data_IF_687062175685
#
_entry.id   IF_687062175685
#
_cell.length_a   1.000
_cell.length_b   1.000
_cell.length_c   1.000
_cell.angle_alpha   90.00
_cell.angle_beta   90.00
_cell.angle_gamma   90.00
#
_symmetry.space_group_name_H-M   'P 1'
#
loop_
_entity.id
_entity.type
_entity.pdbx_description
1 polymer ?
#
# COMPACT_ATOMS: atom_id res chain seq x y z
N UNK A 1 57.40 -17.72 3.52
CA UNK A 1 56.85 -16.55 3.03
C UNK A 1 55.72 -17.13 2.45
N UNK A 2 54.26 -16.94 2.83
CA UNK A 2 52.95 -16.77 2.16
C UNK A 2 51.66 -16.39 3.19
N UNK A 3 51.95 -14.75 3.45
CA UNK A 3 51.05 -14.61 4.28
C UNK A 3 49.45 -14.33 3.55
N UNK A 4 48.22 -15.26 3.12
CA UNK A 4 47.48 -14.96 2.60
C UNK A 4 46.17 -13.82 3.56
N UNK A 5 46.47 -12.87 3.11
CA UNK A 5 45.68 -11.93 3.84
C UNK A 5 44.04 -12.52 3.11
N UNK A 6 42.68 -12.05 4.17
CA UNK A 6 41.84 -12.57 3.71
C UNK A 6 40.96 -11.22 3.05
N UNK A 7 40.91 -11.10 1.98
CA UNK A 7 39.85 -9.99 1.35
C UNK A 7 38.41 -9.88 1.97
N UNK A 8 38.55 -8.84 2.68
CA UNK A 8 37.54 -8.60 2.79
C UNK A 8 36.77 -7.77 1.54
N UNK A 9 35.92 -9.17 1.32
CA UNK A 9 34.78 -8.57 0.32
C UNK A 9 34.06 -7.52 0.58
N UNK A 10 34.05 -6.50 0.45
CA UNK A 10 33.05 -5.15 0.66
C UNK A 10 31.87 -5.42 -0.03
N UNK A 11 30.89 -6.06 0.14
CA UNK A 11 29.58 -5.88 -0.83
C UNK A 11 28.92 -4.98 -0.57
N UNK A 12 29.26 -4.10 -1.72
CA UNK A 12 28.74 -3.27 -2.18
C UNK A 12 27.40 -3.44 -2.42
N UNK A 13 26.23 -3.48 -1.77
CA UNK A 13 24.79 -3.84 -1.96
C UNK A 13 24.68 -2.57 -2.90
N UNK A 14 24.61 -2.99 -4.70
CA UNK A 14 23.77 -2.68 -5.57
C UNK A 14 22.04 -3.08 -5.53
N UNK A 15 21.71 -2.41 -4.40
CA UNK A 15 20.00 -2.60 -4.34
C UNK A 15 19.14 -1.63 -4.71
N UNK A 16 17.98 -2.18 -5.68
CA UNK A 16 16.47 -1.54 -6.56
C UNK A 16 16.28 -0.19 -5.49
N UNK A 17 16.94 0.72 -5.65
CA UNK A 17 15.67 1.89 -5.04
C UNK A 17 14.22 1.83 -5.43
N UNK A 18 13.67 2.39 -4.17
CA UNK A 18 12.04 2.65 -4.25
C UNK A 18 11.50 3.41 -6.37
N UNK A 19 12.37 4.27 -6.09
CA UNK A 19 12.50 4.83 -7.49
C UNK A 19 12.79 3.90 -8.69
N UNK A 20 13.12 3.02 -8.78
CA UNK A 20 13.31 1.63 -9.95
C UNK A 20 12.15 0.76 -9.80
N UNK A 21 11.81 0.69 -8.82
CA UNK A 21 10.35 -0.26 -8.79
C UNK A 21 9.19 0.67 -9.54
N UNK A 22 9.18 1.63 -9.29
CA UNK A 22 8.34 2.70 -9.47
C UNK A 22 8.61 2.76 -11.31
N UNK A 23 9.93 3.04 -11.82
CA UNK A 23 10.03 3.30 -13.21
C UNK A 23 9.22 1.90 -13.99
N UNK A 24 10.06 0.68 -13.44
CA UNK A 24 9.49 -0.81 -13.95
C UNK A 24 7.97 -0.73 -14.29
N UNK A 25 7.29 -0.37 -12.89
CA UNK A 25 6.38 -0.82 -13.08
C UNK A 25 5.48 0.12 -13.97
N UNK A 26 5.75 1.32 -14.17
CA UNK A 26 4.95 2.38 -14.98
C UNK A 26 5.48 2.00 -16.21
N UNK A 27 6.74 1.70 -16.65
CA UNK A 27 6.98 1.20 -18.16
C UNK A 27 6.18 -0.07 -18.62
N UNK A 28 5.86 -0.95 -17.38
CA UNK A 28 4.90 -2.33 -17.65
C UNK A 28 3.34 -2.08 -17.51
N UNK A 29 3.03 -1.04 -17.09
CA UNK A 29 1.35 -0.83 -17.05
C UNK A 29 0.13 -1.11 -18.01
N UNK A 30 0.96 -0.97 -19.40
CA UNK A 30 -0.28 -1.69 -20.54
C UNK A 30 -0.35 -3.08 -20.24
N UNK A 31 0.73 -3.58 -19.73
CA UNK A 31 0.54 -5.30 -19.79
C UNK A 31 -0.12 -5.43 -18.56
N UNK A 32 0.19 -4.79 -17.77
CA UNK A 32 -0.77 -5.18 -16.05
C UNK A 32 -2.08 -4.83 -16.18
N UNK A 33 -2.47 -3.76 -16.75
CA UNK A 33 -4.01 -2.86 -17.20
C UNK A 33 -4.57 -4.53 -18.03
N UNK A 34 -3.67 -5.06 -19.33
CA UNK A 34 -4.04 -6.09 -20.00
C UNK A 34 -5.04 -7.31 -18.97
N UNK A 35 -3.99 -7.50 -18.27
CA UNK A 35 -4.25 -8.99 -17.52
C UNK A 35 -5.18 -8.88 -15.84
N UNK A 36 -5.72 -7.12 -15.83
CA UNK A 36 -6.61 -6.98 -14.73
C UNK A 36 -7.69 -7.58 -14.57
N UNK A 37 -8.05 -7.81 -13.60
CA UNK A 37 -10.11 -9.15 -13.96
C UNK A 37 -10.17 -9.52 -12.33
N UNK A 38 -11.74 -8.91 -12.34
CA UNK A 38 -12.46 -9.36 -11.11
C UNK A 38 -12.13 -10.69 -11.53
N UNK A 39 -11.64 -11.76 -10.61
CA UNK A 39 -11.69 -13.15 -10.83
C UNK A 39 -13.46 -13.67 -11.30
N UNK A 40 -13.44 -14.56 -11.83
CA UNK A 40 -14.29 -15.26 -11.81
C UNK A 40 -15.10 -16.13 -10.65
N UNK A 41 -16.06 -16.17 -10.23
CA UNK A 41 -16.62 -16.89 -8.92
C UNK A 41 -17.80 -17.80 -9.38
N UNK A 42 -17.77 -18.73 -8.75
CA UNK A 42 -18.83 -20.38 -8.82
C UNK A 42 -19.85 -19.68 -7.83
N UNK A 43 -21.31 -19.73 -9.01
CA UNK A 43 -22.29 -19.32 -8.75
C UNK A 43 -23.25 -21.10 -8.14
N UNK A 44 -23.24 -21.66 -9.07
CA UNK A 44 -23.80 -23.21 -8.69
C UNK A 44 -23.09 -24.18 -8.93
N UNK A 45 -23.28 -25.28 -8.44
CA UNK A 45 -22.01 -26.65 -8.57
C UNK A 45 -21.38 -26.73 -10.06
N UNK A 46 -22.04 -25.98 -11.34
CA UNK A 46 -21.45 -26.79 -12.50
C UNK A 46 -21.39 -25.07 -13.29
N UNK A 47 -21.90 -23.59 -12.39
CA UNK A 47 -22.02 -22.34 -13.10
C UNK A 47 -21.14 -21.60 -12.43
N UNK A 48 -19.98 -21.31 -13.56
CA UNK A 48 -19.30 -20.22 -13.08
C UNK A 48 -19.10 -19.20 -13.70
N UNK A 49 -19.40 -17.70 -13.19
CA UNK A 49 -19.50 -16.23 -13.99
C UNK A 49 -17.98 -16.13 -14.27
N UNK A 50 -18.01 -15.73 -15.58
CA UNK A 50 -16.46 -15.65 -16.22
C UNK A 50 -15.67 -14.44 -15.24
N UNK A 51 -14.76 -14.23 -15.39
CA UNK A 51 -14.22 -13.45 -14.84
C UNK A 51 -14.61 -11.58 -15.91
N UNK A 52 -14.31 -10.45 -14.97
CA UNK A 52 -14.27 -9.48 -15.60
C UNK A 52 -13.17 -8.47 -15.71
N UNK A 53 -12.82 -8.11 -16.70
CA UNK A 53 -11.70 -7.82 -17.15
C UNK A 53 -11.92 -6.13 -16.47
N UNK A 54 -11.00 -5.61 -16.09
CA UNK A 54 -10.87 -3.79 -15.86
C UNK A 54 -11.28 -3.11 -17.07
N UNK A 55 -12.07 -2.26 -16.80
CA UNK A 55 -11.94 -0.99 -17.95
C UNK A 55 -10.88 0.05 -17.43
N UNK A 56 -10.02 0.17 -17.82
CA UNK A 56 -8.93 1.48 -17.61
C UNK A 56 -9.29 2.03 -19.08
N UNK A 57 -9.54 3.33 -19.20
CA UNK A 57 -9.55 4.38 -20.21
C UNK A 57 -7.65 5.62 -20.63
N UNK A 58 -7.27 5.46 -21.36
CA UNK A 58 -6.06 6.94 -21.68
C UNK A 58 -4.96 6.42 -20.77
N UNK A 59 -4.65 4.87 -21.43
CA UNK A 59 -3.40 4.48 -20.67
C UNK A 59 -2.02 5.00 -20.20
N UNK A 60 -1.88 5.23 -21.84
CA UNK A 60 -0.58 6.69 -22.32
C UNK A 60 -0.50 7.71 -21.14
N UNK A 61 -1.89 8.29 -21.24
CA UNK A 61 -1.64 9.61 -20.47
C UNK A 61 -1.74 9.05 -19.05
N UNK A 62 -2.00 7.99 -18.21
CA UNK A 62 -1.86 7.41 -17.32
C UNK A 62 -0.69 7.14 -16.66
N UNK A 63 0.15 6.31 -17.95
CA UNK A 63 1.61 6.52 -17.66
C UNK A 63 2.27 8.09 -17.42
N UNK A 64 2.06 8.33 -17.77
CA UNK A 64 2.83 9.85 -17.93
C UNK A 64 2.33 11.01 -16.84
N UNK A 65 1.40 10.94 -16.17
CA UNK A 65 1.22 11.10 -14.87
C UNK A 65 1.74 10.39 -14.07
N UNK A 66 1.63 8.87 -14.09
CA UNK A 66 2.54 8.03 -12.81
C UNK A 66 3.85 8.81 -12.81
N UNK A 67 4.45 8.91 -14.04
CA UNK A 67 5.86 9.13 -14.19
C UNK A 67 6.86 10.73 -13.85
N UNK A 68 5.42 11.43 -13.95
CA UNK A 68 5.64 12.89 -13.62
C UNK A 68 5.20 13.04 -12.05
N UNK A 69 4.06 12.11 -11.48
CA UNK A 69 4.52 12.22 -10.06
C UNK A 69 5.50 11.37 -9.54
N UNK A 70 6.18 10.15 -10.32
CA UNK A 70 7.37 9.45 -9.31
C UNK A 70 8.20 10.51 -9.36
N UNK A 71 8.46 11.05 -10.58
CA UNK A 71 9.87 11.67 -10.63
C UNK A 71 10.17 13.10 -9.93
N UNK A 72 8.24 13.72 -9.38
CA UNK A 72 8.53 14.93 -8.78
C UNK A 72 9.25 15.12 -7.47
N UNK A 73 9.69 15.59 -7.29
CA UNK A 73 10.69 16.37 -6.15
C UNK A 73 9.96 15.52 -4.52
N UNK A 74 8.58 16.34 -4.58
CA UNK A 74 8.13 15.81 -3.07
C UNK A 74 7.87 13.88 -3.02
N UNK A 75 8.07 13.68 -4.15
CA UNK A 75 7.64 11.70 -4.47
C UNK A 75 9.81 11.58 -3.77
N UNK A 76 10.50 12.40 -4.04
CA UNK A 76 12.07 11.39 -4.70
C UNK A 76 11.92 12.00 -3.10
N UNK A 77 12.01 12.95 -2.42
CA UNK A 77 11.97 13.24 -1.23
C UNK A 77 11.55 12.34 -0.09
N UNK A 78 10.27 11.88 -0.13
CA UNK A 78 9.66 11.28 0.54
C UNK A 78 10.29 9.55 0.38
N UNK A 79 10.55 9.40 -1.15
CA UNK A 79 11.88 8.28 -0.88
C UNK A 79 12.61 8.04 -0.28
N UNK A 80 13.28 9.32 -0.45
CA UNK A 80 14.45 9.49 0.31
C UNK A 80 14.11 9.01 1.68
N UNK A 81 13.56 9.53 2.45
CA UNK A 81 13.01 9.67 3.67
C UNK A 81 12.84 7.78 4.54
N UNK A 82 12.20 7.35 3.29
CA UNK A 82 11.72 6.11 3.97
C UNK A 82 12.61 5.03 3.38
N UNK A 83 13.37 5.27 1.97
CA UNK A 83 14.62 4.38 2.36
C UNK A 83 15.66 4.37 3.51
N UNK A 84 16.14 5.98 3.77
CA UNK A 84 16.89 6.25 4.69
C UNK A 84 16.43 5.58 6.32
N UNK A 85 15.34 6.51 6.90
CA UNK A 85 14.33 5.30 8.13
C UNK A 85 14.95 3.46 7.52
N UNK A 86 14.85 2.81 6.78
CA UNK A 86 15.07 1.33 6.54
C UNK A 86 15.92 1.12 6.68
N UNK A 87 16.99 1.55 6.12
CA UNK A 87 18.36 1.58 5.74
C UNK A 87 19.04 1.89 7.83
N UNK A 88 18.54 2.78 8.03
CA UNK A 88 19.36 3.04 10.03
C UNK A 88 18.58 1.92 10.37
N UNK A 89 17.17 1.61 10.18
CA UNK A 89 16.56 0.55 10.78
C UNK A 89 17.30 -0.68 10.24
N UNK A 90 17.66 -1.45 9.32
CA UNK A 90 18.50 -2.83 9.12
C UNK A 90 19.74 -2.70 9.74
N UNK A 91 20.83 -2.02 9.76
CA UNK A 91 21.62 -1.77 10.62
C UNK A 91 21.40 -1.84 12.24
N UNK A 92 20.37 -1.52 12.86
CA UNK A 92 20.60 -2.12 14.52
C UNK A 92 20.27 -3.31 14.71
N UNK A 93 21.31 -3.69 15.49
CA UNK A 93 21.28 -4.46 16.18
C UNK A 93 20.44 -5.63 17.02
N UNK A 94 19.81 -4.34 17.65
CA UNK A 94 19.43 -5.05 19.14
C UNK A 94 17.30 -3.94 18.87
N UNK A 95 16.32 -4.39 19.63
CA UNK A 95 15.39 -3.80 19.64
C UNK A 95 15.53 -2.84 20.99
N UNK A 96 15.37 -1.83 20.61
CA UNK A 96 15.65 -0.76 21.71
C UNK A 96 14.25 0.39 21.59
N UNK A 97 14.04 1.06 22.80
CA UNK A 97 13.03 2.02 22.59
C UNK A 97 12.81 2.77 21.08
N UNK A 98 13.44 3.24 20.29
CA UNK A 98 13.84 3.76 18.69
C UNK A 98 12.84 2.80 17.80
N UNK A 99 13.32 1.38 17.81
CA UNK A 99 13.43 0.27 16.82
C UNK A 99 11.58 0.10 17.13
N UNK A 100 10.96 0.16 18.62
CA UNK A 100 9.56 -0.08 18.74
C UNK A 100 8.92 1.32 18.28
N UNK A 101 9.09 2.80 18.41
CA UNK A 101 8.62 3.81 17.58
C UNK A 101 8.71 3.76 15.98
N UNK A 102 9.32 2.70 15.14
CA UNK A 102 10.19 2.72 14.00
C UNK A 102 8.44 1.99 13.67
N UNK A 103 8.42 0.27 14.36
CA UNK A 103 7.13 -0.36 14.16
C UNK A 103 6.00 0.55 15.03
N UNK A 104 5.78 1.30 15.59
CA UNK A 104 4.52 1.87 15.74
C UNK A 104 4.34 2.88 14.55
N UNK A 105 5.26 3.85 13.95
CA UNK A 105 5.21 4.74 12.74
C UNK A 105 5.04 3.92 11.86
N UNK A 106 5.45 2.89 11.59
CA UNK A 106 5.09 2.23 10.27
C UNK A 106 4.46 1.47 10.52
N UNK A 107 3.50 1.12 11.16
CA UNK A 107 1.94 0.67 11.38
C UNK A 107 0.93 1.57 10.82
N UNK A 108 1.53 3.07 11.35
CA UNK A 108 0.48 3.69 11.05
C UNK A 108 0.84 3.84 9.65
N UNK A 109 1.41 4.34 8.73
CA UNK A 109 1.53 4.58 7.70
C UNK A 109 0.88 3.01 6.71
N UNK A 110 0.42 2.15 7.34
CA UNK A 110 -0.37 1.37 6.48
C UNK A 110 -1.47 1.12 6.46
N UNK A 111 -2.33 1.93 7.44
CA UNK A 111 -3.83 1.93 7.62
C UNK A 111 -4.53 2.22 6.52
N UNK A 112 -4.40 2.40 5.72
CA UNK A 112 -5.22 2.80 4.42
C UNK A 112 -6.06 1.94 3.88
N UNK A 113 -5.69 1.04 3.66
CA UNK A 113 -7.00 0.04 3.55
C UNK A 113 -8.17 -0.09 4.64
N UNK A 114 -7.82 -0.49 6.13
CA UNK A 114 -9.10 -0.18 7.09
C UNK A 114 -9.53 1.28 7.64
N UNK A 115 -8.64 2.22 6.96
CA UNK A 115 -9.09 3.84 7.37
C UNK A 115 -9.80 4.54 6.07
N UNK A 116 -9.44 4.07 4.77
CA UNK A 116 -10.07 4.60 3.37
C UNK A 116 -10.51 3.24 2.20
N UNK A 117 -9.80 2.23 1.91
CA UNK A 117 -10.35 1.23 0.96
C UNK A 117 -11.94 0.27 1.42
N UNK A 118 -11.71 0.01 2.80
CA UNK A 118 -12.92 -0.84 2.96
C UNK A 118 -14.14 0.24 3.94
N UNK A 119 -13.68 1.63 4.12
CA UNK A 119 -14.75 2.50 4.33
C UNK A 119 -15.39 3.31 2.95
N UNK A 120 -14.85 2.91 1.64
CA UNK A 120 -15.32 3.58 0.44
C UNK A 120 -16.31 1.94 0.35
N UNK A 121 -15.97 0.99 0.53
CA UNK A 121 -16.76 -0.53 0.27
C UNK A 121 -17.92 -0.02 1.29
N UNK A 122 -18.02 0.29 2.88
CA UNK A 122 -18.77 0.37 3.32
C UNK A 122 -20.35 1.51 2.84
N UNK A 123 -19.39 2.44 2.17
CA UNK A 123 -20.17 3.92 1.74
C UNK A 123 -21.07 3.37 0.45
N UNK A 124 -20.32 2.49 -0.32
CA UNK A 124 -20.75 2.66 -1.46
C UNK A 124 -22.30 1.28 -1.47
N UNK A 125 -21.63 0.10 -0.42
CA UNK A 125 -23.11 -0.61 0.73
C UNK A 125 -23.99 -0.21 0.72
N UNK A 126 -23.92 1.12 1.70
CA UNK A 126 -25.15 1.93 1.94
C UNK A 126 -26.19 2.65 1.28
N UNK A 127 -25.62 3.19 0.20
CA UNK A 127 -26.00 3.78 -1.17
C UNK A 127 -26.54 2.54 -2.13
N UNK A 128 -26.07 1.60 -2.20
CA UNK A 128 -26.57 0.73 -3.28
C UNK A 128 -28.20 0.58 -3.31
N UNK A 129 -28.75 0.27 -2.15
CA UNK A 129 -30.32 0.55 -2.23
C UNK A 129 -30.73 1.85 -3.37
N UNK A 130 -29.82 2.80 -3.01
CA UNK A 130 -30.42 3.93 -3.61
C UNK A 130 -30.54 4.16 -5.16
N UNK A 131 -29.17 3.26 -5.48
CA UNK A 131 -29.11 3.37 -6.97
C UNK A 131 -29.66 2.84 -8.45
N UNK A 132 -30.56 3.98 -9.14
CA UNK A 132 -30.82 3.82 -10.19
C UNK A 132 -30.70 2.18 -11.07
N UNK A 133 -31.87 1.89 -11.16
CA UNK A 133 -31.61 -0.06 -12.07
C UNK A 133 -30.61 0.42 -13.45
N UNK A 134 -30.34 1.34 -14.29
CA UNK A 134 -29.97 1.47 -15.03
C UNK A 134 -28.25 1.84 -14.98
N UNK A 135 -27.76 2.21 -13.52
CA UNK A 135 -26.02 2.57 -12.99
C UNK A 135 -25.50 1.09 -12.12
N UNK A 136 -26.97 0.33 -11.95
CA UNK A 136 -26.62 -0.90 -10.53
C UNK A 136 -25.23 -1.57 -11.21
N UNK A 137 -25.12 -1.85 -12.51
CA UNK A 137 -24.15 -3.19 -12.99
C UNK A 137 -22.75 -2.02 -13.11
N UNK A 138 -22.73 -0.58 -13.54
CA UNK A 138 -21.90 -0.04 -13.04
C UNK A 138 -21.30 0.16 -11.54
N UNK A 139 -21.84 0.49 -10.96
CA UNK A 139 -21.97 0.66 -9.42
C UNK A 139 -21.51 -0.36 -8.84
N UNK A 140 -21.97 -1.83 -9.19
CA UNK A 140 -21.41 -3.20 -8.39
C UNK A 140 -20.02 -3.20 -8.76
N UNK A 141 -19.75 -2.91 -10.22
CA UNK A 141 -18.09 -3.04 -10.50
C UNK A 141 -17.18 -2.58 -9.94
N UNK A 142 -17.91 -1.22 -9.38
CA UNK A 142 -16.77 -0.01 -8.62
C UNK A 142 -17.09 -0.91 -7.04
N UNK A 143 -17.68 -1.26 -6.79
CA UNK A 143 -17.75 -2.35 -5.64
C UNK A 143 -16.82 -3.42 -5.52
N UNK A 144 -16.94 -4.61 -6.75
CA UNK A 144 -16.20 -5.36 -6.61
C UNK A 144 -14.61 -5.06 -7.15
N UNK A 145 -14.35 -4.44 -8.01
CA UNK A 145 -12.74 -3.70 -8.07
C UNK A 145 -12.68 -2.97 -6.00
N UNK A 146 -13.14 -2.14 -5.94
CA UNK A 146 -12.56 -1.95 -4.35
C UNK A 146 -12.79 -3.30 -3.48
N UNK A 147 -13.62 -4.28 -3.57
CA UNK A 147 -13.15 -5.40 -2.70
C UNK A 147 -11.98 -6.30 -3.06
N UNK A 148 -11.67 -6.40 -4.37
CA UNK A 148 -10.35 -7.18 -4.64
C UNK A 148 -8.83 -6.23 -4.06
N UNK A 149 -9.41 -4.48 -4.08
CA UNK A 149 -8.24 -4.38 -2.80
C UNK A 149 -8.18 -4.72 -1.54
N UNK A 150 -9.36 -4.62 -0.50
CA UNK A 150 -9.38 -4.76 0.74
C UNK A 150 -9.26 -6.31 1.10
N UNK A 151 -9.92 -7.49 -0.10
CA UNK A 151 -10.00 -8.34 0.18
C UNK A 151 -8.66 -9.40 0.84
N UNK A 152 -7.48 -9.34 0.63
CA UNK A 152 -6.19 -9.68 1.28
C UNK A 152 -6.26 -9.65 2.35
N UNK A 153 -5.99 -8.21 2.71
CA UNK A 153 -6.00 -7.39 4.47
C UNK A 153 -7.30 -7.82 5.60
N UNK A 154 -8.45 -8.02 4.82
CA UNK A 154 -9.70 -9.22 5.91
C UNK A 154 -9.31 -10.40 6.00
N UNK A 155 -8.49 -10.82 4.89
CA UNK A 155 -8.36 -12.11 5.30
C UNK A 155 -8.84 -12.87 4.50
N UNK A 156 -9.87 -12.66 3.51
CA UNK A 156 -10.86 -13.28 2.37
C UNK A 156 -10.27 -13.69 1.27
N UNK A 157 -9.20 -13.79 1.26
CA UNK A 157 -7.80 -14.64 0.14
C UNK A 157 -7.13 -15.26 0.90
N UNK A 158 -6.56 -15.11 1.55
CA UNK A 158 -5.62 -15.81 2.52
C UNK A 158 -5.55 -15.62 3.79
N UNK A 159 -4.94 -16.13 4.72
CA UNK A 159 -4.99 -15.77 6.38
C UNK A 159 -4.74 -14.39 6.19
N UNK A 160 -5.89 -13.44 6.55
CA UNK A 160 -5.63 -12.13 6.78
C UNK A 160 -3.72 -11.42 7.63
N UNK A 161 -3.58 -9.91 6.92
CA UNK A 161 -2.55 -9.59 6.30
C UNK A 161 -2.15 -8.64 8.29
N UNK A 162 -3.82 -8.26 8.69
CA UNK A 162 -3.72 -7.77 9.99
C UNK A 162 -2.79 -8.88 11.59
N UNK A 163 -2.95 -10.18 10.46
CA UNK A 163 -1.89 -10.85 12.07
C UNK A 163 -0.48 -11.08 11.92
N UNK A 164 -0.55 -10.53 10.70
CA UNK A 164 1.19 -10.86 10.15
C UNK A 164 1.51 -9.52 10.47
N UNK A 165 1.71 -8.66 10.99
CA UNK A 165 2.33 -7.37 11.10
C UNK A 165 3.04 -7.84 12.73
N UNK A 166 2.07 -8.58 13.64
CA UNK A 166 2.57 -9.04 14.86
C UNK A 166 3.62 -9.80 14.90
N UNK A 167 3.67 -10.87 14.28
CA UNK A 167 4.28 -12.02 13.51
C UNK A 167 6.02 -11.71 13.29
N UNK A 168 5.76 -10.66 12.40
CA UNK A 168 6.78 -9.78 12.00
C UNK A 168 7.45 -9.52 13.44
N UNK A 169 6.64 -8.21 14.27
CA UNK A 169 7.63 -7.52 15.03
C UNK A 169 7.82 -8.50 16.15
N UNK A 170 7.53 -9.52 16.46
CA UNK A 170 7.52 -10.41 17.26
C UNK A 170 8.87 -11.15 17.25
N UNK A 171 9.18 -11.72 15.88
CA UNK A 171 10.25 -12.47 15.54
C UNK A 171 11.31 -11.37 15.98
N UNK A 172 11.31 -9.68 15.33
CA UNK A 172 12.01 -9.02 16.25
C UNK A 172 12.97 -8.99 17.81
N UNK A 173 11.50 -9.41 17.93
CA UNK A 173 11.69 -9.10 19.61
C UNK A 173 10.93 -8.12 19.94
N UNK A 174 10.18 -7.16 19.16
CA UNK A 174 9.85 -5.50 19.41
C UNK A 174 7.86 -6.18 19.49
N UNK A 175 7.57 -6.52 20.54
CA UNK A 175 6.27 -6.63 21.33
C UNK A 175 5.59 -6.26 21.61
N UNK A 176 6.04 -4.82 22.41
CA UNK A 176 5.67 -3.65 23.33
C UNK A 176 5.68 -2.70 22.17
N UNK A 177 5.25 -2.72 20.49
CA UNK A 177 5.91 -1.62 20.19
C UNK A 177 4.52 -0.68 20.14
N UNK A 178 3.06 -1.43 20.59
CA UNK A 178 2.10 -0.62 20.15
C UNK A 178 1.63 -0.21 21.96
N UNK A 179 2.35 0.35 22.45
CA UNK A 179 2.30 1.07 24.05
C UNK A 179 2.28 2.41 22.99
N UNK A 180 1.82 3.21 24.18
CA UNK A 180 1.62 4.91 23.58
C UNK A 180 2.72 5.35 23.85
N UNK A 181 3.44 5.02 24.80
CA UNK A 181 5.15 6.30 24.97
C UNK A 181 5.81 5.77 23.27
N UNK A 182 5.72 4.72 22.29
CA UNK A 182 6.34 4.97 21.22
C UNK A 182 5.60 5.37 20.16
N UNK A 183 4.86 5.85 19.97
CA UNK A 183 3.80 6.94 19.51
C UNK A 183 5.01 7.97 18.53
N UNK A 184 4.69 8.04 17.26
CA UNK A 184 5.44 9.06 16.79
C UNK A 184 4.23 10.16 16.18
N UNK A 185 4.33 11.30 16.11
CA UNK A 185 3.67 12.13 15.98
C UNK A 185 2.83 12.29 14.42
N UNK A 186 3.98 12.54 13.91
CA UNK A 186 3.99 12.45 12.29
C UNK A 186 3.08 11.24 11.89
N UNK A 187 3.13 10.48 12.17
CA UNK A 187 2.77 8.94 11.71
C UNK A 187 1.15 8.83 12.11
N UNK A 188 0.85 9.48 13.38
CA UNK A 188 -0.39 9.49 13.61
C UNK A 188 -1.00 10.48 13.05
N UNK A 189 -0.40 11.78 12.91
CA UNK A 189 -1.39 12.61 11.75
C UNK A 189 -1.30 12.29 10.66
N UNK A 190 -0.67 11.38 9.69
CA UNK A 190 -0.95 10.76 8.76
C UNK A 190 -1.83 9.55 8.84
N UNK A 191 -1.96 8.71 9.81
CA UNK A 191 -3.36 8.45 9.98
C UNK A 191 -4.89 8.99 10.29
N UNK A 192 -4.71 9.88 10.90
CA UNK A 192 -5.58 10.70 11.16
C UNK A 192 -6.39 11.30 9.91
N UNK A 193 -5.71 11.66 9.14
CA UNK A 193 -5.30 12.49 7.81
C UNK A 193 -6.39 11.26 6.83
N UNK A 194 -5.80 9.97 6.83
CA UNK A 194 -6.49 8.98 6.23
C UNK A 194 -8.06 8.56 6.81
N UNK A 195 -8.01 8.65 8.19
CA UNK A 195 -8.98 8.48 8.86
C UNK A 195 -10.41 9.75 8.12
N UNK A 196 -9.82 11.21 7.76
CA UNK A 196 -10.89 12.11 7.85
C UNK A 196 -11.17 11.54 6.47
N UNK A 197 -10.24 11.26 5.31
CA UNK A 197 -10.31 11.03 3.84
C UNK A 197 -11.49 10.10 4.04
N UNK A 198 -11.60 8.95 4.59
CA UNK A 198 -12.58 8.15 4.33
C UNK A 198 -13.84 8.07 5.27
N UNK A 199 -13.97 9.62 5.76
CA UNK A 199 -15.31 9.27 6.28
C UNK A 199 -15.53 11.22 5.76
N UNK A 200 -14.49 11.78 4.69
CA UNK A 200 -15.14 12.84 4.48
C UNK A 200 -16.87 12.66 4.00
N UNK A 201 -17.15 13.33 4.35
CA UNK A 201 -18.84 14.07 3.18
C UNK A 201 -19.61 12.39 3.32
N UNK A 202 -19.32 12.02 4.82
CA UNK A 202 -20.54 10.60 4.08
C UNK A 202 -21.56 10.77 4.54
N UNK A 203 -22.13 11.47 5.03
CA UNK A 203 -23.28 12.25 5.53
C UNK A 203 -23.87 13.20 4.66
N UNK A 204 -23.64 13.93 3.80
CA UNK A 204 -23.80 14.42 2.62
C UNK A 204 -24.95 13.85 1.29
N UNK A 205 -25.54 14.36 0.99
CA UNK A 205 -26.49 14.03 0.12
C UNK A 205 -26.00 13.38 -0.91
N UNK A 206 -26.60 12.02 -1.23
CA UNK A 206 -26.19 10.96 -2.04
C UNK A 206 -25.75 11.15 -3.62
N UNK A 207 -26.66 12.50 -4.07
CA UNK A 207 -26.71 12.80 -5.18
C UNK A 207 -25.76 13.76 -5.56
N UNK A 208 -25.34 14.80 -4.35
CA UNK A 208 -24.19 15.81 -4.03
C UNK A 208 -23.21 16.09 -4.87
N UNK A 209 -22.50 17.24 -5.42
CA UNK A 209 -21.20 17.29 -5.36
C UNK A 209 -20.32 16.86 -4.33
N UNK A 210 -20.48 17.44 -2.91
CA UNK A 210 -19.88 16.71 -1.78
C UNK A 210 -19.86 15.48 -1.79
N UNK A 211 -20.84 14.87 -1.61
CA UNK A 211 -20.77 13.19 -1.78
C UNK A 211 -19.78 12.65 -2.43
N UNK A 212 -19.96 12.45 -3.82
CA UNK A 212 -19.49 11.97 -4.86
C UNK A 212 -18.23 12.45 -5.15
N UNK A 213 -17.85 13.37 -5.13
CA UNK A 213 -16.38 13.75 -5.21
C UNK A 213 -15.76 13.33 -3.80
N UNK A 214 -16.34 13.38 -2.62
CA UNK A 214 -15.53 12.72 -1.52
C UNK A 214 -15.02 11.00 -1.34
N UNK A 215 -16.26 10.63 -2.23
CA UNK A 215 -15.88 8.81 -2.60
C UNK A 215 -14.54 9.08 -3.57
N UNK A 216 -14.88 9.65 -4.96
CA UNK A 216 -13.78 9.70 -5.91
C UNK A 216 -12.51 10.18 -5.19
N UNK A 217 -12.27 11.29 -4.55
CA UNK A 217 -11.20 11.64 -3.63
C UNK A 217 -10.55 10.60 -2.70
N UNK A 218 -11.31 9.46 -1.79
CA UNK A 218 -10.92 8.52 -1.28
C UNK A 218 -10.93 7.39 -2.07
N UNK A 219 -10.85 7.10 -3.58
CA UNK A 219 -10.39 5.95 -4.32
C UNK A 219 -9.06 6.65 -5.05
N UNK A 220 -9.15 7.93 -5.37
CA UNK A 220 -7.79 8.66 -5.38
C UNK A 220 -6.63 8.09 -4.53
N UNK A 221 -7.20 8.40 -3.47
CA UNK A 221 -6.06 8.17 -1.90
C UNK A 221 -5.88 6.70 -1.62
N UNK A 222 -6.62 5.83 -2.32
CA UNK A 222 -6.18 4.46 -2.18
C UNK A 222 -5.39 4.18 -3.36
N UNK A 223 -5.61 4.64 -4.72
CA UNK A 223 -4.69 4.48 -5.69
C UNK A 223 -3.29 5.27 -5.19
N UNK A 224 -2.77 6.04 -4.72
CA UNK A 224 -1.66 6.74 -4.17
C UNK A 224 -1.01 5.56 -2.97
N UNK A 225 -2.03 5.13 -2.27
CA UNK A 225 -1.36 4.25 -1.19
C UNK A 225 -0.84 3.07 -1.75
N UNK A 226 -1.82 2.49 -2.57
CA UNK A 226 -1.22 1.18 -2.95
C UNK A 226 -0.33 1.24 -4.10
N UNK A 227 0.15 1.99 -4.81
CA UNK A 227 1.50 2.22 -6.11
C UNK A 227 2.39 2.85 -4.59
N UNK A 228 2.49 3.56 -3.84
CA UNK A 228 3.19 3.53 -2.98
C UNK A 228 4.05 2.48 -2.13
N UNK A 229 2.74 1.40 -1.51
CA UNK A 229 3.56 0.38 -0.44
C UNK A 229 3.74 -0.79 -1.64
N UNK A 230 3.50 -0.71 -3.17
CA UNK A 230 3.86 -1.72 -4.01
C UNK A 230 5.55 -1.18 -4.39
N UNK A 231 6.40 0.24 -4.22
CA UNK A 231 7.92 0.36 -4.18
C UNK A 231 8.45 0.33 -2.41
N UNK A 232 7.12 0.66 -1.12
CA UNK A 232 8.11 0.47 -0.21
C UNK A 232 8.50 -0.54 0.36
N UNK A 233 7.47 -1.86 0.25
CA UNK A 233 7.55 -3.19 0.27
C UNK A 233 8.49 -4.31 -0.65
N UNK A 234 8.82 -3.81 -1.61
CA UNK A 234 9.30 -4.10 -2.44
C UNK A 234 11.08 -3.76 -2.57
N UNK A 235 11.24 -2.74 -1.67
CA UNK A 235 12.42 -2.20 -1.14
C UNK A 235 12.97 -3.04 0.42
N UNK A 236 12.07 -2.96 1.09
CA UNK A 236 12.38 -3.60 2.05
C UNK A 236 12.61 -5.48 2.35
N UNK A 237 11.66 -5.84 1.17
CA UNK A 237 11.68 -7.39 0.56
C UNK A 237 12.83 -7.73 0.37
N UNK A 238 13.64 -6.71 -0.04
CA UNK A 238 15.44 -7.20 -0.34
C UNK A 238 16.40 -7.89 0.37
N UNK A 239 15.32 -7.12 1.80
CA UNK A 239 16.39 -6.84 3.21
C UNK A 239 15.86 -7.95 4.32
N UNK A 240 14.60 -8.04 4.08
CA UNK A 240 13.88 -8.64 5.28
C UNK A 240 14.20 -9.89 5.98
N UNK A 241 14.66 -11.10 5.22
CA UNK A 241 14.86 -12.28 5.55
C UNK A 241 15.86 -12.19 6.33
N UNK A 242 16.98 -11.59 5.55
CA UNK A 242 18.91 -11.66 5.95
C UNK A 242 18.63 -10.94 7.73
N UNK A 243 17.61 -10.03 7.51
CA UNK A 243 17.91 -8.98 8.98
C UNK A 243 17.28 -9.72 10.00
N UNK A 244 15.72 -10.30 9.62
CA UNK A 244 15.22 -11.74 10.75
C UNK A 244 16.38 -12.35 11.57
N UNK A 245 16.86 -12.84 10.02
CA UNK A 245 17.97 -14.04 10.88
C UNK A 245 19.11 -13.37 11.55
N UNK A 246 19.49 -12.52 10.99
CA UNK A 246 20.59 -11.56 12.02
C UNK A 246 20.13 -11.52 13.30
N UNK A 247 18.73 -10.80 13.41
CA UNK A 247 17.88 -10.54 15.15
C UNK A 247 18.14 -12.00 15.55
N UNK A 248 17.05 -12.89 15.18
CA UNK A 248 16.72 -14.04 15.55
C UNK A 248 17.62 -15.07 14.93
N UNK A 249 18.17 -15.88 15.13
CA UNK A 249 18.91 -16.71 14.56
C UNK A 249 18.61 -18.29 14.37
N UNK A 250 17.98 -18.47 15.35
CA UNK A 250 17.15 -19.58 15.50
C UNK A 250 16.21 -20.05 14.44
N UNK A 251 15.40 -18.49 13.62
CA UNK A 251 14.96 -18.80 12.34
C UNK A 251 15.81 -19.58 11.30
N UNK A 252 16.92 -19.26 11.75
CA UNK A 252 17.69 -20.27 10.44
C UNK A 252 17.45 -21.70 10.08
N UNK A 253 16.89 -22.23 11.08
CA UNK A 253 16.75 -23.63 11.21
C UNK A 253 15.42 -24.14 11.32
N UNK A 254 14.37 -23.33 11.64
CA UNK A 254 12.59 -23.00 11.27
C UNK A 254 11.91 -22.19 10.16
N UNK A 255 12.29 -22.91 9.44
CA UNK A 255 11.61 -22.39 8.13
C UNK A 255 9.90 -22.04 8.08
N UNK A 256 8.81 -22.89 9.04
CA UNK A 256 7.60 -22.23 9.19
C UNK A 256 7.40 -21.27 9.87
N UNK A 257 8.90 -20.81 11.02
CA UNK A 257 8.52 -19.69 12.06
C UNK A 257 9.51 -18.14 11.00
N UNK A 258 10.47 -18.78 10.23
CA UNK A 258 10.98 -17.66 9.19
C UNK A 258 9.70 -17.15 8.35
N UNK A 259 9.35 -18.42 7.63
CA UNK A 259 7.84 -17.84 6.47
C UNK A 259 7.11 -16.90 7.11
N UNK A 260 6.48 -17.15 8.48
CA UNK A 260 5.58 -16.57 9.22
C UNK A 260 6.04 -15.03 9.75
N UNK A 261 7.41 -14.89 10.30
CA UNK A 261 7.88 -13.90 10.41
C UNK A 261 7.88 -12.70 9.06
N UNK A 262 8.68 -13.38 8.20
CA UNK A 262 8.38 -12.32 6.80
C UNK A 262 7.19 -12.43 5.74
N UNK A 263 6.66 -13.03 6.27
CA UNK A 263 5.39 -13.28 5.90
C UNK A 263 4.75 -11.86 5.44
N UNK A 264 4.42 -10.86 6.38
CA UNK A 264 3.81 -9.77 5.96
C UNK A 264 4.67 -8.96 4.79
N UNK A 265 6.08 -8.51 5.02
CA UNK A 265 6.60 -7.73 3.88
C UNK A 265 6.60 -8.61 2.80
N UNK A 266 6.68 -10.14 2.61
CA UNK A 266 6.39 -10.76 1.37
C UNK A 266 5.18 -10.66 0.47
N UNK A 267 3.95 -11.01 1.43
CA UNK A 267 2.70 -10.63 1.15
C UNK A 267 2.20 -9.16 0.34
N UNK A 268 3.25 -8.27 0.46
CA UNK A 268 3.16 -6.98 -0.11
C UNK A 268 3.74 -6.83 -1.00
N UNK A 269 4.99 -7.52 -1.30
CA UNK A 269 6.13 -7.18 -2.26
C UNK A 269 5.48 -7.61 -3.42
N UNK A 270 6.12 -7.59 -4.65
CA UNK A 270 5.97 -8.17 -5.94
C UNK A 270 5.19 -7.12 -6.75
N UNK A 271 3.92 -7.70 -7.14
CA UNK A 271 2.69 -7.21 -8.12
C UNK A 271 1.72 -7.19 -6.94
N UNK A 272 1.46 -7.38 -5.94
CA UNK A 272 0.42 -7.36 -4.79
C UNK A 272 -0.22 -6.02 -4.76
N UNK A 273 0.42 -5.23 -4.09
CA UNK A 273 0.05 -3.66 -4.26
C UNK A 273 -0.53 -2.64 -4.85
N UNK A 274 0.62 -3.45 -6.15
CA UNK A 274 0.62 -2.41 -7.39
C UNK A 274 -1.07 -2.79 -8.19
N UNK A 275 -1.31 -4.29 -7.99
CA UNK A 275 -2.30 -4.94 -8.35
C UNK A 275 -4.09 -4.10 -7.43
N UNK A 276 -3.35 -4.09 -6.65
CA UNK A 276 -4.87 -2.96 -6.07
C UNK A 276 -5.13 -1.77 -6.31
N UNK A 277 -3.64 -1.00 -6.38
CA UNK A 277 -3.54 0.43 -6.91
C UNK A 277 -4.39 0.48 -8.45
N UNK A 278 -3.97 -0.47 -9.37
CA UNK A 278 -5.00 -0.81 -10.24
C UNK A 278 -6.08 -1.07 -10.03
N UNK A 279 -6.69 -2.11 -9.49
CA UNK A 279 -7.50 -2.33 -9.15
C UNK A 279 -8.91 -0.52 -8.36
N UNK A 280 -8.07 0.34 -7.59
CA UNK A 280 -8.68 1.27 -7.38
C UNK A 280 -8.67 2.01 -8.31
N UNK A 281 -7.91 2.36 -9.20
CA UNK A 281 -7.93 3.04 -10.74
C UNK A 281 -8.82 2.16 -11.14
N UNK A 282 -9.00 0.93 -12.00
CA UNK A 282 -10.05 1.05 -12.68
C UNK A 282 -11.97 1.33 -11.79
N UNK A 283 -12.11 1.04 -10.21
CA UNK A 283 -12.64 1.43 -9.32
C UNK A 283 -13.07 3.16 -9.98
N UNK A 284 -12.12 3.78 -9.37
CA UNK A 284 -12.13 5.48 -9.41
C UNK A 284 -12.81 5.95 -10.87
N UNK A 285 -12.41 5.33 -12.07
CA UNK A 285 -12.87 5.74 -13.44
C UNK A 285 -14.36 5.28 -13.40
N UNK A 286 -14.66 4.08 -13.36
CA UNK A 286 -15.88 3.17 -13.42
C UNK A 286 -16.84 4.28 -12.09
N UNK A 287 -16.81 4.44 -11.20
CA UNK A 287 -17.91 5.33 -10.26
C UNK A 287 -17.66 6.70 -10.96
N UNK A 288 -16.50 7.02 -11.77
CA UNK A 288 -16.84 8.58 -12.85
C UNK A 288 -17.91 8.32 -13.36
N UNK A 289 -18.08 7.52 -14.29
CA UNK A 289 -18.88 7.35 -14.92
C UNK A 289 -20.05 7.25 -14.40
N UNK A 290 -20.26 6.10 -13.50
CA UNK A 290 -21.62 5.69 -12.64
C UNK A 290 -21.94 7.06 -12.17
N UNK A 291 -21.03 8.12 -11.53
CA UNK A 291 -22.43 9.54 -10.96
C UNK A 291 -21.82 10.55 -12.03
N UNK A 292 -21.79 10.14 -13.55
CA UNK A 292 -21.56 11.48 -14.48
C UNK A 292 -20.96 12.48 -14.30
N UNK A 293 -19.44 11.68 -13.95
CA UNK A 293 -18.57 12.78 -13.88
C UNK A 293 -17.43 12.40 -14.51
N UNK A 294 -16.30 13.15 -14.98
CA UNK A 294 -15.14 12.74 -15.22
C UNK A 294 -13.99 12.68 -14.00
N UNK A 295 -13.24 11.34 -14.60
CA UNK A 295 -12.09 11.32 -13.90
C UNK A 295 -11.07 11.95 -14.37
N UNK A 296 -10.65 12.77 -13.14
CA UNK A 296 -9.33 13.89 -13.67
C UNK A 296 -8.37 13.76 -13.18
N UNK A 297 -7.25 13.17 -14.08
CA UNK A 297 -5.71 12.91 -14.14
C UNK A 297 -5.38 13.88 -13.42
N UNK A 298 -5.42 15.41 -13.61
CA UNK A 298 -4.68 16.20 -12.64
C UNK A 298 -4.87 16.39 -11.18
N UNK A 299 -6.33 15.71 -10.92
CA UNK A 299 -6.77 15.79 -9.52
C UNK A 299 -6.30 14.63 -8.66
N UNK A 300 -5.95 13.28 -9.64
CA UNK A 300 -5.09 12.33 -8.72
C UNK A 300 -3.61 12.47 -9.04
N UNK A 301 -3.17 13.36 -9.40
CA UNK A 301 -1.97 13.27 -9.48
C UNK A 301 -1.91 14.56 -8.44
N UNK A 302 -2.59 15.73 -7.72
CA UNK A 302 -2.41 16.40 -7.01
C UNK A 302 -2.72 15.43 -5.63
N UNK A 303 -3.67 14.41 -5.65
CA UNK A 303 -3.63 13.91 -4.18
C UNK A 303 -3.13 12.68 -3.85
N UNK A 304 -2.02 12.20 -5.09
CA UNK A 304 -0.87 11.61 -4.90
C UNK A 304 0.62 12.13 -4.45
N UNK A 305 0.83 13.32 -5.20
CA UNK A 305 1.45 14.45 -4.20
C UNK A 305 1.10 14.75 -2.85
N UNK A 306 0.11 15.01 -2.25
CA UNK A 306 -0.14 14.95 -0.73
C UNK A 306 0.07 14.08 0.13
N UNK A 307 -0.28 12.57 -0.81
CA UNK A 307 -0.12 11.33 0.26
C UNK A 307 1.09 11.55 0.36
N UNK A 308 1.84 11.28 -0.52
CA UNK A 308 3.42 11.27 -0.90
C UNK A 308 4.36 12.29 0.15
N UNK A 309 3.67 14.04 0.05
CA UNK A 309 4.44 14.12 0.95
C UNK A 309 4.13 13.90 2.68
N UNK A 310 2.96 13.87 2.64
CA UNK A 310 2.37 13.26 4.07
C UNK A 310 2.77 12.06 5.01
N UNK A 311 3.10 10.83 3.79
CA UNK A 311 4.26 9.81 3.97
C UNK A 311 5.49 9.82 4.66
N UNK A 312 6.08 10.93 3.27
CA UNK A 312 7.31 11.45 3.68
C UNK A 312 7.72 12.16 4.65
N UNK A 313 6.92 12.89 5.17
CA UNK A 313 6.91 13.75 6.88
C UNK A 313 6.90 12.53 7.84
N UNK A 314 6.00 11.21 7.87
CA UNK A 314 6.00 10.09 8.48
C UNK A 314 7.23 9.32 8.86
N UNK A 315 7.95 9.17 7.50
CA UNK A 315 8.99 8.27 7.18
C UNK A 315 10.36 9.22 7.61
N UNK A 316 10.37 10.31 7.54
CA UNK A 316 11.63 11.12 8.34
C UNK A 316 11.67 11.46 9.55
N UNK A 317 10.23 11.27 10.77
CA UNK A 317 10.00 11.58 11.73
C UNK A 317 10.27 10.20 12.42
N UNK A 318 10.07 8.87 11.59
CA UNK A 318 10.88 7.62 12.16
C UNK A 318 12.20 7.21 11.62
N UNK A 319 12.78 8.00 10.70
CA UNK A 319 14.62 8.24 10.80
C UNK A 319 15.13 8.91 11.72
N UNK A 320 14.40 10.38 12.33
CA UNK A 320 14.71 10.66 13.28
C UNK A 320 14.75 9.97 14.87
N UNK A 321 13.44 9.54 14.78
CA UNK A 321 13.47 8.37 16.07
C UNK A 321 14.41 7.28 16.12
N UNK A 322 14.64 6.53 14.92
CA UNK A 322 16.21 6.01 14.81
C UNK A 322 17.09 6.24 15.23
N UNK A 323 17.69 7.65 14.75
CA UNK A 323 18.89 8.11 14.69
C UNK A 323 19.56 8.68 16.09
N UNK A 324 18.14 8.94 16.90
CA UNK A 324 18.52 9.40 17.98
C UNK A 324 19.03 8.59 18.89
#
# INVERSE_FOLDING_TARGET
MNSASPQIRFETFEKIPMQEFGEVFIEALPKHIRSLKIPGRTIFENHRREPISAQVLKISEIQDALLEVLRHPITQEAQFHTESAFRVFLKKQTVDSAVLKFFNGWNETHKTTSLVSAKIIVRLSADAISVPAEKRISYHNVMAHMHEVAKDDFGLGHQGHDGMYSHMTSAFGATDWVRDQYKVQECNEFSEFLYNTGVAKHKSALNSVEHTTSIMDAMMVSIASELWNGREYNFIAQFIENKLVEINPSLRTNVQSLRNAKGYVIGHSGEVENKHGLHALAAAQAYARTVDTNFKLGRLKGIMLNYNERVGKAFAAMHRALSA
#
